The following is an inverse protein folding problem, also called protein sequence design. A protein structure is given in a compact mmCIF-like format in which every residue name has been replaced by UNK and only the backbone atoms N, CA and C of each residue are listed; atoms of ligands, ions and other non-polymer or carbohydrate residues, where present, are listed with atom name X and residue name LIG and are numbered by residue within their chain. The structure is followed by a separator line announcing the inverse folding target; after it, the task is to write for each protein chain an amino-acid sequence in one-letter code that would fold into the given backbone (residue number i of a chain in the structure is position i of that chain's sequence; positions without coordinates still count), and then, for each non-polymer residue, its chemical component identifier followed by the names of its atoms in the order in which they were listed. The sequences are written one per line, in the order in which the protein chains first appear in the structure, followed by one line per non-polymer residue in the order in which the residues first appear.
data_IF_925685340832
#
_entry.id   IF_925685340832
#
_cell.length_a   1.000
_cell.length_b   1.000
_cell.length_c   1.000
_cell.angle_alpha   90.00
_cell.angle_beta   90.00
_cell.angle_gamma   90.00
#
_symmetry.space_group_name_H-M   'P 1'
#
loop_
_entity.id
_entity.type
_entity.pdbx_description
1 polymer ?
#
# COMPACT_ATOMS: atom_id res chain seq x y z
N UNK A 1 8.43 -14.98 -0.05
CA UNK A 1 7.67 -13.86 -0.54
C UNK A 1 7.32 -13.11 0.55
N UNK A 2 7.25 -11.94 0.43
CA UNK A 2 6.56 -11.29 1.56
C UNK A 2 4.74 -10.65 1.53
N UNK A 3 4.97 -10.84 0.62
CA UNK A 3 2.84 -10.54 -0.03
C UNK A 3 2.03 -11.51 1.24
N UNK A 4 2.52 -12.98 1.66
CA UNK A 4 1.41 -13.66 2.14
C UNK A 4 1.80 -13.10 3.77
N UNK A 5 2.93 -12.95 4.10
CA UNK A 5 3.25 -12.09 5.30
C UNK A 5 2.44 -10.71 6.24
N UNK A 6 2.54 -9.88 4.89
CA UNK A 6 2.02 -8.61 5.00
C UNK A 6 0.25 -9.32 5.15
N UNK A 7 -0.45 -9.84 4.49
CA UNK A 7 -1.52 -10.33 4.58
C UNK A 7 -1.92 -10.93 5.50
N UNK A 8 -1.17 -11.91 6.46
CA UNK A 8 -1.67 -12.46 7.79
C UNK A 8 -1.00 -11.52 8.88
N UNK A 9 -0.38 -10.63 8.72
CA UNK A 9 -0.08 -9.79 9.66
C UNK A 9 -1.30 -8.92 10.04
N UNK A 10 -1.16 -8.26 8.97
CA UNK A 10 -2.87 -7.18 8.79
C UNK A 10 -4.16 -7.87 9.25
N UNK A 11 -4.40 -9.13 8.71
CA UNK A 11 -5.47 -9.73 9.09
C UNK A 11 -5.62 -10.35 10.40
N UNK A 12 -4.55 -10.82 11.27
CA UNK A 12 -4.49 -10.68 12.44
C UNK A 12 -4.70 -9.50 13.53
N UNK A 13 -4.31 -8.31 12.71
CA UNK A 13 -4.74 -7.03 13.73
C UNK A 13 -6.06 -6.70 13.49
N UNK A 14 -6.86 -7.39 12.42
CA UNK A 14 -8.23 -7.19 12.69
C UNK A 14 -8.70 -6.34 11.18
N UNK A 15 -8.22 -6.19 9.83
CA UNK A 15 -8.09 -5.69 9.07
C UNK A 15 -8.90 -7.14 8.13
N UNK A 16 -9.65 -6.72 7.32
CA UNK A 16 -10.36 -7.12 5.91
C UNK A 16 -9.45 -6.74 4.84
N UNK A 17 -8.88 -7.79 4.30
CA UNK A 17 -8.00 -7.51 3.63
C UNK A 17 -8.07 -7.92 1.70
N UNK A 18 -8.50 -7.15 1.27
CA UNK A 18 -7.90 -7.17 -0.42
C UNK A 18 -7.24 -7.29 -1.18
N UNK A 19 -6.48 -8.55 -1.60
CA UNK A 19 -5.56 -9.33 -2.07
C UNK A 19 -5.38 -9.24 -3.52
N UNK A 20 -5.16 -8.42 -4.42
CA UNK A 20 -5.43 -8.15 -5.98
C UNK A 20 -5.28 -9.44 -6.50
N UNK A 21 -4.02 -10.44 -5.86
CA UNK A 21 -3.77 -11.52 -7.33
C UNK A 21 -5.00 -12.75 -6.42
N UNK A 22 -5.72 -12.47 -5.07
CA UNK A 22 -6.24 -13.79 -4.77
C UNK A 22 -7.99 -13.05 -5.16
N UNK A 23 -8.45 -12.30 -5.08
CA UNK A 23 -9.34 -11.62 -5.81
C UNK A 23 -9.64 -11.74 -7.33
N UNK A 24 -8.68 -11.56 -8.11
CA UNK A 24 -8.64 -11.82 -9.43
C UNK A 24 -8.32 -13.68 -10.01
N UNK A 25 -8.23 -14.13 -9.33
CA UNK A 25 -7.99 -15.75 -9.79
C UNK A 25 -8.67 -16.44 -10.64
N UNK A 26 -9.70 -15.90 -10.66
CA UNK A 26 -10.69 -16.40 -11.80
C UNK A 26 -10.75 -15.98 -12.47
N UNK A 27 -11.07 -14.48 -12.53
CA UNK A 27 -10.64 -13.48 -14.00
C UNK A 27 -9.07 -13.95 -14.67
N UNK A 28 -8.19 -14.44 -13.48
CA UNK A 28 -6.64 -14.36 -14.12
C UNK A 28 -6.91 -15.59 -14.99
N UNK A 29 -7.38 -16.64 -14.40
CA UNK A 29 -7.71 -17.89 -15.26
C UNK A 29 -8.28 -17.86 -16.87
N UNK A 30 -9.04 -16.59 -16.98
CA UNK A 30 -9.86 -16.29 -18.05
C UNK A 30 -9.19 -15.39 -19.04
N UNK A 31 -8.02 -15.06 -18.53
CA UNK A 31 -7.16 -14.12 -18.97
C UNK A 31 -7.66 -13.01 -19.98
N UNK A 32 -8.97 -12.59 -19.15
CA UNK A 32 -9.59 -10.84 -19.64
C UNK A 32 -8.32 -9.77 -18.50
N UNK A 33 -7.57 -9.41 -19.25
CA UNK A 33 -7.04 -7.88 -18.50
C UNK A 33 -7.94 -7.00 -18.33
N UNK A 34 -8.49 -6.56 -18.92
CA UNK A 34 -9.06 -5.50 -18.82
C UNK A 34 -10.12 -5.50 -17.49
N UNK A 35 -10.87 -7.08 -17.77
CA UNK A 35 -11.71 -6.89 -16.39
C UNK A 35 -10.81 -7.31 -15.15
N UNK A 36 -9.61 -7.83 -14.95
CA UNK A 36 -8.94 -7.45 -13.76
C UNK A 36 -8.36 -6.32 -13.52
N UNK A 37 -8.25 -5.01 -14.11
CA UNK A 37 -7.71 -4.43 -13.88
C UNK A 37 -9.16 -3.08 -13.47
N UNK A 38 -9.89 -3.52 -14.24
CA UNK A 38 -11.53 -2.66 -13.36
C UNK A 38 -11.95 -3.67 -11.93
N UNK A 39 -11.38 -4.56 -11.82
CA UNK A 39 -11.59 -4.96 -10.49
C UNK A 39 -10.50 -4.97 -9.24
N UNK A 40 -9.12 -3.98 -9.87
CA UNK A 40 -8.91 -3.68 -8.94
C UNK A 40 -8.83 -2.76 -8.99
N UNK A 41 -9.29 -1.68 -9.83
CA UNK A 41 -10.04 0.26 -9.69
C UNK A 41 -10.94 -0.01 -8.64
N UNK A 42 -11.88 -0.67 -8.64
CA UNK A 42 -12.76 -1.28 -7.95
C UNK A 42 -12.88 -1.31 -6.68
N UNK A 43 -11.39 -2.30 -6.42
CA UNK A 43 -10.96 -2.26 -5.03
C UNK A 43 -10.30 -1.46 -4.27
N UNK A 44 -9.43 -0.27 -5.10
CA UNK A 44 -9.21 0.67 -5.19
C UNK A 44 -9.95 1.94 -4.19
N UNK A 45 -11.51 2.22 -5.48
CA UNK A 45 -12.33 2.81 -5.16
C UNK A 45 -13.11 2.62 -3.80
N UNK A 46 -13.50 0.61 -3.10
CA UNK A 46 -14.38 0.26 -2.44
C UNK A 46 -13.56 0.51 -1.26
N UNK A 47 -12.53 0.31 -1.05
CA UNK A 47 -11.64 0.16 0.53
C UNK A 47 -11.52 1.55 1.12
N UNK A 48 -11.56 1.03 2.79
CA UNK A 48 -11.07 2.25 3.28
C UNK A 48 -9.83 2.63 3.29
N UNK A 49 -8.66 2.04 3.30
CA UNK A 49 -6.93 2.51 3.01
C UNK A 49 -6.72 1.60 2.10
N UNK A 50 -5.59 1.85 1.79
CA UNK A 50 -4.51 0.76 1.15
C UNK A 50 -3.10 1.09 1.66
N UNK A 51 -2.73 -0.15 1.56
CA UNK A 51 -1.39 -0.83 2.30
C UNK A 51 -0.78 -1.03 1.15
N UNK A 52 0.09 -0.41 0.39
CA UNK A 52 1.08 -0.80 -0.52
C UNK A 52 2.65 -0.88 -0.68
N UNK A 53 2.21 -1.86 -1.36
CA UNK A 53 3.84 -2.50 -1.06
C UNK A 53 5.02 -1.96 -2.21
N UNK A 54 5.45 -0.78 -2.04
CA UNK A 54 6.11 0.22 -3.00
C UNK A 54 7.71 -0.11 -2.92
N UNK A 55 8.30 -1.20 -3.00
CA UNK A 55 9.31 -2.38 -3.59
C UNK A 55 10.03 -1.84 -4.67
N UNK A 56 10.95 -1.72 -5.10
CA UNK A 56 11.72 -1.54 -6.47
C UNK A 56 12.10 -0.23 -6.64
N UNK A 57 12.76 -0.22 -7.41
CA UNK A 57 13.86 1.04 -8.20
C UNK A 57 13.55 1.24 -9.32
N UNK A 58 12.46 2.06 -10.06
CA UNK A 58 11.05 2.62 -9.14
C UNK A 58 10.60 1.32 -8.89
N UNK A 59 9.37 1.74 -7.95
CA UNK A 59 8.48 1.14 -7.90
C UNK A 59 7.46 0.36 -8.73
N UNK A 60 6.80 -0.73 -8.78
CA UNK A 60 5.82 -1.21 -9.71
C UNK A 60 5.00 -0.16 -9.74
N UNK A 61 4.59 -0.03 -11.73
CA UNK A 61 4.09 0.67 -12.10
C UNK A 61 2.43 0.96 -11.87
N UNK A 62 1.96 -0.27 -11.76
CA UNK A 62 0.49 -0.95 -11.89
C UNK A 62 0.71 -0.01 -9.71
N UNK A 63 1.15 -0.37 -8.83
CA UNK A 63 1.08 -0.21 -7.87
C UNK A 63 0.81 1.69 -7.72
N UNK A 64 1.47 2.05 -8.59
CA UNK A 64 1.50 3.75 -8.64
C UNK A 64 0.63 4.30 -9.07
N UNK A 65 0.22 3.62 -10.14
CA UNK A 65 -1.22 3.89 -10.74
C UNK A 65 -2.56 4.07 -9.35
N UNK A 66 -2.46 2.63 -8.93
CA UNK A 66 -3.54 2.55 -7.98
C UNK A 66 -2.89 3.73 -6.26
N UNK A 67 -2.02 4.22 -6.15
CA UNK A 67 -1.82 4.88 -5.18
C UNK A 67 -2.35 6.53 -5.08
N UNK A 68 -2.36 6.87 -6.86
CA UNK A 68 -2.34 8.16 -7.71
C UNK A 68 -3.71 8.32 -7.40
N UNK A 69 -4.50 7.17 -7.68
CA UNK A 69 -6.14 6.79 -7.47
C UNK A 69 -6.60 7.43 -5.94
N UNK A 70 -5.79 6.32 -5.04
CA UNK A 70 -6.23 6.31 -3.42
C UNK A 70 -5.79 7.91 -2.82
N UNK A 71 -4.94 8.68 -3.53
CA UNK A 71 -4.57 9.72 -2.97
C UNK A 71 -5.61 10.71 -3.57
N UNK A 72 -6.15 10.65 -4.88
CA UNK A 72 -7.19 11.55 -5.61
C UNK A 72 -8.64 11.33 -5.03
N UNK A 73 -8.58 9.97 -4.43
CA UNK A 73 -9.80 9.94 -3.29
C UNK A 73 -9.82 10.12 -1.93
N UNK A 74 -8.86 10.45 -1.34
CA UNK A 74 -8.41 10.90 0.14
C UNK A 74 -8.42 9.65 0.53
N UNK A 75 -8.03 8.55 0.44
CA UNK A 75 -7.94 6.88 0.68
C UNK A 75 -6.82 7.32 2.24
N UNK A 76 -7.31 6.55 3.23
CA UNK A 76 -5.93 6.34 4.17
C UNK A 76 -4.48 5.31 3.54
N UNK A 77 -3.90 6.36 3.63
CA UNK A 77 -2.11 5.61 2.82
C UNK A 77 -1.46 4.87 3.36
N UNK A 78 -1.49 3.80 3.24
CA UNK A 78 0.28 2.93 4.29
C UNK A 78 1.29 2.62 3.27
N UNK A 79 2.60 2.62 3.36
CA UNK A 79 3.59 2.44 2.65
C UNK A 79 4.53 1.46 3.56
N UNK A 80 4.31 0.23 2.49
CA UNK A 80 5.84 -1.10 2.78
C UNK A 80 6.80 -0.91 2.02
N UNK A 81 8.04 -0.91 2.63
CA UNK A 81 9.26 -0.87 1.56
C UNK A 81 10.23 -1.40 2.53
N UNK A 82 11.30 -2.74 1.98
CA UNK A 82 12.61 -3.10 2.24
C UNK A 82 13.23 -3.33 1.52
N UNK A 83 13.10 -2.60 0.41
CA UNK A 83 13.73 -2.17 -0.26
C UNK A 83 14.70 -0.98 -0.51
N UNK A 84 16.03 -0.84 -0.07
CA UNK A 84 16.48 0.57 0.83
C UNK A 84 17.66 1.22 0.13
N UNK A 85 17.58 0.29 -1.30
CA UNK A 85 18.01 1.65 -2.46
C UNK A 85 17.37 2.72 -2.73
N UNK A 86 17.91 4.03 -2.99
CA UNK A 86 17.32 4.98 -2.75
C UNK A 86 17.09 5.07 -4.66
N UNK A 87 15.90 5.75 -4.67
CA UNK A 87 15.22 6.34 -6.09
C UNK A 87 14.53 7.50 -6.02
N UNK A 88 14.71 8.59 -5.43
CA UNK A 88 14.30 9.87 -5.08
C UNK A 88 15.49 11.18 -5.57
N UNK A 89 15.01 12.13 -6.25
CA UNK A 89 15.65 13.22 -6.70
C UNK A 89 16.07 14.07 -5.14
N UNK A 90 15.89 13.81 -4.34
CA UNK A 90 15.68 14.35 -2.92
C UNK A 90 16.46 13.80 -2.03
N UNK A 91 16.80 14.41 -0.58
CA UNK A 91 17.09 13.62 0.85
C UNK A 91 15.85 13.67 1.64
N UNK A 92 14.96 14.49 1.04
CA UNK A 92 13.83 14.47 2.30
C UNK A 92 12.87 13.26 1.92
N UNK A 93 12.85 12.56 1.24
CA UNK A 93 11.83 11.01 0.68
C UNK A 93 12.83 10.51 -0.17
N UNK A 94 12.62 9.05 0.34
CA UNK A 94 13.19 7.69 0.01
C UNK A 94 13.17 7.61 -1.40
N UNK A 95 11.86 7.81 -1.80
CA UNK A 95 11.26 7.86 -3.13
C UNK A 95 10.88 9.44 -3.84
N UNK A 96 10.09 8.85 -5.51
CA UNK A 96 9.58 9.83 -5.89
C UNK A 96 8.43 10.90 -4.93
N UNK A 97 8.55 11.89 -4.70
CA UNK A 97 7.47 12.73 -3.74
C UNK A 97 6.41 12.98 -4.23
N UNK A 98 5.43 12.21 -5.20
CA UNK A 98 4.70 12.45 -5.61
C UNK A 98 3.74 10.84 -4.68
N UNK A 99 4.86 10.06 -4.65
CA UNK A 99 4.17 9.14 -3.90
C UNK A 99 4.03 9.02 -1.83
N UNK A 100 4.42 10.34 -1.26
CA UNK A 100 4.54 11.25 -0.69
C UNK A 100 3.26 12.10 -0.15
N UNK A 101 2.76 12.67 -1.65
CA UNK A 101 1.26 13.50 -1.71
C UNK A 101 0.60 13.31 -0.77
N UNK A 102 -0.27 12.22 -0.82
CA UNK A 102 -1.23 12.02 0.34
C UNK A 102 -1.68 11.31 1.63
N UNK A 103 0.29 11.64 2.15
CA UNK A 103 0.71 11.84 3.59
C UNK A 103 0.96 13.06 4.08
N UNK A 104 0.52 12.74 5.51
CA UNK A 104 1.00 14.20 6.19
C UNK A 104 2.66 14.57 6.19
N UNK A 105 2.45 15.83 5.85
CA UNK A 105 3.94 16.96 5.67
C UNK A 105 5.01 16.19 6.79
N UNK A 106 4.60 15.87 7.71
CA UNK A 106 5.46 16.21 8.87
C UNK A 106 5.66 14.77 9.68
N UNK A 107 4.78 13.80 9.46
CA UNK A 107 4.61 12.86 10.13
C UNK A 107 4.55 11.87 8.93
N UNK A 108 5.02 11.78 7.86
CA UNK A 108 4.94 10.67 6.41
C UNK A 108 5.69 9.37 6.88
N UNK A 109 6.27 9.27 7.99
CA UNK A 109 7.18 8.23 8.28
C UNK A 109 6.44 7.10 9.27
N UNK A 110 5.30 7.84 10.06
CA UNK A 110 4.59 7.12 10.77
C UNK A 110 3.48 6.17 9.79
N UNK A 111 3.62 6.28 8.43
CA UNK A 111 2.82 5.96 7.39
C UNK A 111 3.48 5.09 6.55
N UNK A 112 5.06 4.81 6.90
CA UNK A 112 6.30 4.15 6.01
C UNK A 112 6.96 3.26 6.98
N UNK A 113 6.80 1.97 6.33
CA UNK A 113 6.91 0.81 7.05
C UNK A 113 8.19 0.50 6.17
N UNK A 114 9.35 -0.37 7.17
CA UNK A 114 10.65 -1.03 6.53
C UNK A 114 10.49 -2.37 7.35
N UNK A 115 9.88 -3.01 8.28
CA UNK A 115 9.64 -4.33 8.82
C UNK A 115 8.50 -4.62 8.96
N UNK A 116 8.29 -5.79 9.35
CA UNK A 116 7.13 -6.83 9.30
C UNK A 116 6.73 -6.44 10.69
N UNK A 117 7.61 -6.03 11.99
CA UNK A 117 7.65 -5.55 13.55
C UNK A 117 7.06 -4.36 13.15
N UNK A 118 7.45 -3.80 12.64
CA UNK A 118 6.65 -1.98 12.60
C UNK A 118 5.18 -2.06 12.55
N UNK A 119 4.89 -3.05 11.39
CA UNK A 119 3.21 -2.96 10.89
C UNK A 119 1.95 -2.93 12.35
N UNK A 120 2.43 -3.80 13.58
CA UNK A 120 1.67 -3.93 14.35
C UNK A 120 2.21 -2.56 15.82
N UNK A 121 3.46 -1.73 15.15
CA UNK A 121 3.95 -0.84 15.99
C UNK A 121 2.56 0.23 16.60
N UNK A 122 2.14 0.16 17.86
CA UNK A 122 1.37 1.49 18.47
C UNK A 122 2.06 3.02 18.16
N UNK A 123 3.47 2.90 17.73
CA UNK A 123 3.84 4.09 17.28
C UNK A 123 3.65 4.64 15.48
N UNK A 124 2.76 3.48 15.23
CA UNK A 124 2.72 3.42 13.35
C UNK A 124 1.33 3.78 13.12
N UNK A 125 1.06 4.47 12.07
CA UNK A 125 -0.31 5.31 11.98
C UNK A 125 -1.63 3.87 11.51
N UNK A 126 -1.12 2.96 11.15
CA UNK A 126 -2.21 1.83 10.75
C UNK A 126 -2.55 1.45 12.40
N UNK A 127 -2.06 1.21 13.14
CA UNK A 127 -1.84 0.67 14.32
C UNK A 127 -3.02 1.85 15.14
N UNK A 128 -2.87 2.90 14.74
CA UNK A 128 -3.50 4.30 15.26
C UNK A 128 -4.78 4.46 14.68
N UNK A 129 -4.75 4.24 13.58
CA UNK A 129 -6.39 4.55 12.51
C UNK A 129 -7.16 2.69 12.88
N UNK A 130 -6.42 1.65 13.48
CA UNK A 130 -7.37 0.80 13.72
C UNK A 130 -7.96 0.81 14.95
N UNK A 131 -7.22 1.69 15.69
CA UNK A 131 -7.76 1.61 17.11
C UNK A 131 -8.31 3.24 17.69
N UNK A 132 -7.92 4.05 16.54
CA UNK A 132 -8.92 5.20 16.39
C UNK A 132 -8.34 6.80 17.48
N UNK A 133 -6.87 6.10 17.72
CA UNK A 133 -6.10 7.21 18.20
C UNK A 133 -5.53 7.94 17.27
#
# INVERSE_FOLDING_TARGET
MILPKLVDILQKMGFVVWEPFARNQDLAKHNDPYMIGQADMNDVYNADGIFAVVNGTPPDEGVMVELGMAIARQKQIFLFRDDFRRCADTDAYPLNLMVFAGLPNNTWQDHYYTSIPDINSPKKALYKWLHGI
#
